data_IF_412392538430
#
_entry.id   IF_412392538430
#
_cell.length_a   1.000
_cell.length_b   1.000
_cell.length_c   1.000
_cell.angle_alpha   90.00
_cell.angle_beta   90.00
_cell.angle_gamma   90.00
#
_symmetry.space_group_name_H-M   'P 1'
#
loop_
_entity.id
_entity.type
_entity.pdbx_description
1 polymer ?
#
# COMPACT_ATOMS: atom_id res chain seq x y z
N UNK A 1 -4.75 -12.10 24.16
CA UNK A 1 -5.27 -13.23 23.88
C UNK A 1 -6.65 -13.49 24.35
N UNK A 2 -7.80 -13.49 23.71
CA UNK A 2 -9.40 -13.96 24.00
C UNK A 2 -9.89 -12.61 23.30
N UNK A 3 -9.88 -12.29 21.61
CA UNK A 3 -10.84 -11.89 21.40
C UNK A 3 -11.01 -12.48 19.63
N UNK A 4 -10.30 -12.57 19.02
CA UNK A 4 -10.21 -13.23 17.86
C UNK A 4 -10.70 -15.06 18.47
N UNK A 5 -11.43 -15.43 17.35
CA UNK A 5 -12.43 -16.76 17.16
C UNK A 5 -13.72 -16.52 18.12
N UNK A 6 -14.80 -16.42 17.51
CA UNK A 6 -16.37 -16.48 17.53
C UNK A 6 -16.64 -18.03 17.36
N UNK A 7 -16.20 -18.66 16.59
CA UNK A 7 -15.91 -19.95 15.45
C UNK A 7 -15.30 -20.93 16.39
N UNK A 8 -16.24 -22.14 16.83
CA UNK A 8 -15.90 -22.89 17.54
C UNK A 8 -14.67 -24.28 16.84
N UNK A 9 -14.82 -24.08 15.22
CA UNK A 9 -14.60 -25.09 13.93
C UNK A 9 -12.97 -24.77 14.31
N UNK A 10 -12.47 -23.30 14.21
CA UNK A 10 -11.24 -22.70 13.90
C UNK A 10 -10.65 -22.95 15.07
N UNK A 11 -10.80 -23.04 15.96
CA UNK A 11 -10.14 -22.98 17.32
C UNK A 11 -9.79 -24.52 17.36
N UNK A 12 -10.25 -25.45 16.99
CA UNK A 12 -9.92 -26.58 17.14
C UNK A 12 -8.56 -27.17 16.17
N UNK A 13 -8.46 -26.58 14.95
CA UNK A 13 -7.54 -26.65 14.02
C UNK A 13 -6.01 -25.50 14.31
N UNK A 14 -6.18 -24.51 15.76
CA UNK A 14 -5.50 -23.75 16.42
C UNK A 14 -4.57 -24.56 17.28
N UNK A 15 -5.33 -25.06 18.09
CA UNK A 15 -4.78 -26.23 19.09
C UNK A 15 -4.09 -26.91 19.10
N UNK A 16 -4.53 -28.08 18.03
CA UNK A 16 -3.72 -29.09 17.36
C UNK A 16 -1.92 -28.40 17.21
N UNK A 17 -1.99 -27.20 16.24
CA UNK A 17 -0.24 -27.30 15.61
C UNK A 17 0.68 -26.54 16.53
N UNK A 18 -0.03 -25.71 17.65
CA UNK A 18 0.59 -24.82 18.65
C UNK A 18 1.11 -25.60 19.67
N UNK A 19 1.03 -27.13 19.98
CA UNK A 19 1.05 -27.58 21.37
C UNK A 19 2.82 -28.67 20.20
N UNK A 20 2.72 -28.18 18.99
CA UNK A 20 4.00 -29.01 17.99
C UNK A 20 4.95 -28.42 18.66
N UNK A 21 5.78 -26.91 18.22
CA UNK A 21 6.56 -26.63 17.63
C UNK A 21 7.50 -25.41 19.36
N UNK A 22 7.36 -25.51 20.13
CA UNK A 22 8.06 -24.26 20.95
C UNK A 22 8.44 -24.80 22.39
N UNK A 23 9.80 -24.96 22.65
CA UNK A 23 10.59 -25.05 23.79
C UNK A 23 11.80 -23.74 24.06
N UNK A 24 11.27 -23.32 24.94
CA UNK A 24 11.97 -21.48 25.16
C UNK A 24 13.03 -21.31 24.43
N UNK A 25 13.78 -20.23 23.90
CA UNK A 25 15.24 -19.46 24.10
C UNK A 25 14.92 -17.92 24.29
N UNK A 26 15.20 -17.44 24.73
CA UNK A 26 14.99 -15.76 25.24
C UNK A 26 15.46 -14.81 24.10
N UNK A 27 15.01 -13.13 24.53
CA UNK A 27 14.69 -12.75 23.69
C UNK A 27 16.08 -12.38 23.00
N UNK A 28 15.88 -12.11 21.43
CA UNK A 28 16.32 -11.43 20.43
C UNK A 28 15.68 -11.27 19.52
N UNK A 29 15.06 -9.97 18.76
CA UNK A 29 14.46 -10.32 18.21
C UNK A 29 14.80 -10.80 16.92
N UNK A 30 13.80 -11.76 15.58
CA UNK A 30 14.12 -12.64 14.92
C UNK A 30 14.37 -10.92 13.67
N UNK A 31 15.17 -11.94 12.64
CA UNK A 31 15.71 -10.88 11.44
C UNK A 31 14.52 -11.03 10.45
N UNK A 32 13.77 -10.57 10.10
CA UNK A 32 12.78 -9.64 8.97
C UNK A 32 13.29 -10.19 7.71
N UNK A 33 12.86 -11.74 7.08
CA UNK A 33 13.13 -12.08 6.32
C UNK A 33 11.48 -12.18 5.38
N UNK A 34 11.64 -12.38 3.78
CA UNK A 34 9.99 -12.20 3.12
C UNK A 34 9.36 -13.12 3.44
N UNK A 35 9.38 -14.29 4.37
CA UNK A 35 8.61 -15.53 4.37
C UNK A 35 8.15 -15.89 6.10
N UNK A 36 8.40 -14.96 6.89
CA UNK A 36 7.50 -15.13 7.90
C UNK A 36 5.72 -14.87 8.01
N UNK A 37 5.07 -15.69 8.47
CA UNK A 37 3.77 -15.01 8.47
C UNK A 37 4.14 -13.70 9.70
N UNK A 38 3.52 -12.40 9.75
CA UNK A 38 2.81 -11.89 10.62
C UNK A 38 2.26 -13.07 11.96
N UNK A 39 2.46 -12.70 12.58
CA UNK A 39 1.91 -13.48 13.59
C UNK A 39 0.71 -13.96 13.86
N UNK A 40 -0.55 -12.79 13.62
CA UNK A 40 -1.99 -12.35 12.77
C UNK A 40 -2.59 -14.02 11.86
N UNK A 41 -1.68 -14.10 10.68
CA UNK A 41 -2.50 -14.37 9.59
C UNK A 41 -2.18 -16.18 9.56
N UNK A 42 -1.08 -16.54 10.78
CA UNK A 42 -0.56 -18.17 10.27
C UNK A 42 -2.28 -18.73 10.47
N UNK A 43 -3.27 -18.62 10.86
CA UNK A 43 -4.80 -19.21 10.82
C UNK A 43 -4.90 -19.20 9.45
N UNK A 44 -5.24 -18.65 8.54
CA UNK A 44 -5.21 -18.29 7.41
C UNK A 44 -4.77 -18.96 6.31
N UNK A 45 -3.13 -18.96 6.75
CA UNK A 45 -1.82 -19.37 6.05
C UNK A 45 -1.73 -21.19 5.97
N UNK A 46 -2.23 -21.12 7.63
CA UNK A 46 -2.42 -23.13 7.93
C UNK A 46 -3.90 -23.83 6.64
N UNK A 47 -4.64 -22.61 6.74
CA UNK A 47 -5.86 -23.54 5.84
C UNK A 47 -5.61 -23.32 4.02
N UNK A 48 -5.22 -22.38 3.97
CA UNK A 48 -4.77 -21.99 2.36
C UNK A 48 -3.61 -23.41 1.85
N UNK A 49 -2.98 -23.72 2.97
CA UNK A 49 -1.71 -24.73 2.58
C UNK A 49 -2.29 -26.42 3.15
N UNK A 50 -3.58 -25.99 3.45
CA UNK A 50 -3.94 -27.40 4.20
C UNK A 50 -4.59 -28.01 3.27
N UNK A 51 -4.95 -27.18 1.81
CA UNK A 51 -5.76 -27.69 0.42
C UNK A 51 -7.02 -28.59 0.62
N UNK A 52 -7.33 -29.35 1.92
CA UNK A 52 -8.65 -29.80 2.04
C UNK A 52 -9.82 -29.45 2.00
N UNK A 53 -11.00 -29.39 1.40
CA UNK A 53 -12.49 -29.11 1.31
C UNK A 53 -13.00 -28.25 2.08
N UNK A 54 -12.44 -28.73 3.21
CA UNK A 54 -13.25 -27.86 4.28
C UNK A 54 -12.84 -26.64 4.83
N UNK A 55 -10.99 -26.98 4.20
CA UNK A 55 -10.09 -25.84 5.02
C UNK A 55 -9.96 -24.43 3.65
N UNK A 56 -10.54 -24.93 2.54
CA UNK A 56 -10.61 -24.33 0.93
C UNK A 56 -12.03 -23.33 1.24
N UNK A 57 -13.06 -24.17 1.62
CA UNK A 57 -14.54 -23.54 2.43
C UNK A 57 -14.15 -22.49 3.30
N UNK A 58 -13.46 -22.99 4.32
CA UNK A 58 -13.33 -21.79 5.45
C UNK A 58 -12.35 -20.35 4.93
N UNK A 59 -11.47 -20.84 4.05
CA UNK A 59 -10.51 -19.64 3.38
C UNK A 59 -11.72 -19.13 2.38
N UNK A 60 -12.40 -19.39 1.83
CA UNK A 60 -13.21 -18.37 0.56
C UNK A 60 -14.46 -17.41 1.43
N UNK A 61 -14.73 -18.45 2.96
CA UNK A 61 -15.80 -17.64 3.85
C UNK A 61 -14.92 -16.01 4.54
N UNK A 62 -13.72 -16.42 4.67
CA UNK A 62 -12.74 -15.54 5.49
C UNK A 62 -12.36 -14.23 4.34
N UNK A 63 -13.08 -14.55 3.26
CA UNK A 63 -12.75 -13.66 2.26
C UNK A 63 -13.53 -12.15 2.53
N UNK A 64 -14.90 -12.78 3.25
CA UNK A 64 -16.07 -11.99 3.08
C UNK A 64 -16.10 -11.84 4.25
N UNK A 65 -14.97 -11.67 5.39
CA UNK A 65 -14.70 -11.46 6.77
C UNK A 65 -14.79 -10.03 7.11
N UNK A 66 -16.48 -9.46 8.24
CA UNK A 66 -16.17 -8.29 8.70
C UNK A 66 -15.08 -7.54 9.40
N UNK A 67 -14.04 -8.89 9.52
CA UNK A 67 -13.14 -8.08 10.07
C UNK A 67 -12.22 -8.24 9.06
N UNK A 68 -11.17 -6.94 8.99
CA UNK A 68 -10.27 -6.33 7.97
C UNK A 68 -9.13 -7.29 7.63
N UNK A 69 -8.75 -7.66 8.81
CA UNK A 69 -7.38 -8.13 9.00
C UNK A 69 -7.37 -9.45 8.65
N UNK A 70 -8.94 -10.68 9.35
CA UNK A 70 -8.75 -11.32 8.53
C UNK A 70 -9.07 -11.80 7.25
N UNK A 71 -10.07 -10.59 6.75
CA UNK A 71 -9.76 -10.19 4.46
C UNK A 71 -8.63 -10.63 4.49
N UNK A 72 -7.65 -9.76 4.74
CA UNK A 72 -6.66 -9.22 4.32
C UNK A 72 -5.40 -10.37 4.34
N UNK A 73 -5.79 -11.23 5.68
CA UNK A 73 -4.74 -12.45 5.68
C UNK A 73 -5.16 -13.28 5.03
N UNK A 74 -6.78 -13.77 4.41
CA UNK A 74 -7.80 -14.90 3.72
C UNK A 74 -7.01 -14.44 2.31
N UNK A 75 -7.24 -13.14 2.02
CA UNK A 75 -6.76 -13.00 0.72
C UNK A 75 -5.32 -13.01 0.00
N UNK A 76 -4.27 -12.64 0.94
CA UNK A 76 -2.97 -13.67 0.84
C UNK A 76 -2.79 -14.69 0.97
N UNK A 77 -3.71 -15.46 1.86
CA UNK A 77 -3.53 -16.91 2.02
C UNK A 77 -4.26 -17.41 0.36
N UNK A 78 -5.24 -17.10 0.09
CA UNK A 78 -5.97 -17.87 -0.91
C UNK A 78 -5.68 -17.52 -2.30
N UNK A 79 -4.03 -16.19 -2.71
CA UNK A 79 -3.49 -16.03 -3.76
C UNK A 79 -2.14 -17.52 -3.46
N UNK A 80 -1.81 -17.03 -2.11
CA UNK A 80 -0.76 -18.36 -1.92
C UNK A 80 -1.29 -19.82 -2.06
N UNK A 81 -2.56 -20.26 -2.22
CA UNK A 81 -2.62 -21.43 -2.12
C UNK A 81 -3.13 -22.03 -3.31
N UNK A 82 -2.96 -21.20 -4.62
CA UNK A 82 -3.04 -21.05 -6.12
C UNK A 82 -4.49 -21.58 -6.13
N UNK A 83 -5.39 -22.24 -5.61
CA UNK A 83 -6.44 -23.09 -5.94
C UNK A 83 -7.06 -22.40 -6.59
N UNK A 84 -7.84 -22.76 -8.10
CA UNK A 84 -8.96 -22.10 -8.65
C UNK A 84 -9.99 -21.50 -8.18
N UNK A 85 -10.79 -22.08 -7.36
CA UNK A 85 -11.70 -21.75 -6.57
C UNK A 85 -11.27 -20.22 -5.95
N UNK A 86 -10.03 -19.92 -5.41
CA UNK A 86 -9.89 -19.05 -4.46
C UNK A 86 -9.13 -17.47 -5.66
N UNK A 87 -8.65 -18.06 -6.82
CA UNK A 87 -8.69 -17.34 -7.42
C UNK A 87 -9.51 -16.83 -8.35
N UNK A 88 -10.57 -17.46 -8.74
CA UNK A 88 -12.15 -16.99 -9.49
C UNK A 88 -12.71 -15.86 -8.02
N UNK A 89 -12.78 -16.56 -7.03
CA UNK A 89 -13.14 -15.83 -6.07
C UNK A 89 -12.81 -13.85 -5.93
N UNK A 90 -11.46 -14.21 -6.04
CA UNK A 90 -10.41 -12.67 -5.77
C UNK A 90 -10.47 -11.97 -7.51
N UNK A 91 -10.54 -12.56 -8.21
CA UNK A 91 -11.01 -12.34 -9.47
C UNK A 91 -12.70 -11.18 -9.03
N UNK A 92 -13.29 -12.17 -8.96
CA UNK A 92 -14.88 -11.85 -8.96
C UNK A 92 -14.66 -10.12 -8.14
N UNK A 93 -14.12 -10.37 -6.81
CA UNK A 93 -14.06 -8.95 -6.01
C UNK A 93 -13.68 -7.80 -6.66
N UNK A 94 -12.54 -7.92 -7.60
CA UNK A 94 -12.61 -6.94 -8.66
C UNK A 94 -13.42 -6.54 -9.42
N UNK A 95 -13.80 -7.83 -9.78
CA UNK A 95 -15.13 -7.20 -10.66
C UNK A 95 -16.24 -6.67 -10.46
N UNK A 96 -16.66 -6.89 -9.31
CA UNK A 96 -17.58 -6.68 -8.47
C UNK A 96 -17.37 -4.88 -8.01
N UNK A 97 -16.12 -4.56 -7.54
CA UNK A 97 -15.96 -3.07 -7.28
C UNK A 97 -15.48 -2.43 -8.61
N UNK A 98 -15.30 -3.16 -9.63
CA UNK A 98 -14.71 -2.27 -11.07
C UNK A 98 -16.45 -1.48 -11.52
N UNK A 99 -17.67 -2.34 -11.07
CA UNK A 99 -19.06 -2.54 -11.49
C UNK A 99 -19.42 -1.42 -10.52
N UNK A 100 -19.03 -1.26 -9.40
CA UNK A 100 -19.81 -0.65 -8.23
C UNK A 100 -20.18 0.51 -8.83
N UNK A 101 -21.31 1.00 -8.62
CA UNK A 101 -21.49 3.21 -8.86
C UNK A 101 -20.90 3.41 -7.26
N UNK A 102 -20.47 4.54 -7.79
CA UNK A 102 -19.88 5.41 -6.89
C UNK A 102 -18.72 6.17 -7.38
N UNK A 103 -18.24 7.45 -6.81
CA UNK A 103 -17.08 8.05 -7.06
C UNK A 103 -15.44 7.57 -6.66
N UNK A 104 -14.97 6.58 -7.37
CA UNK A 104 -13.63 6.30 -7.69
C UNK A 104 -12.50 7.19 -7.22
N UNK A 105 -12.60 8.49 -7.58
CA UNK A 105 -11.11 9.19 -7.80
C UNK A 105 -10.68 9.82 -6.44
N UNK A 106 -10.13 11.08 -6.08
CA UNK A 106 -9.47 11.55 -4.76
C UNK A 106 -10.09 11.53 -3.73
N UNK A 107 -11.72 11.22 -3.84
CA UNK A 107 -12.51 10.89 -2.41
C UNK A 107 -13.28 9.90 -2.25
N UNK A 108 -12.54 8.79 -2.67
CA UNK A 108 -13.19 7.26 -2.77
C UNK A 108 -14.08 6.61 -1.65
N UNK A 109 -15.48 6.45 -2.38
CA UNK A 109 -16.63 6.58 -1.92
C UNK A 109 -16.46 5.30 -0.45
N UNK A 110 -16.25 4.44 -1.78
CA UNK A 110 -15.96 3.04 -0.85
C UNK A 110 -14.92 2.46 -0.41
N UNK A 111 -13.93 3.10 0.50
CA UNK A 111 -12.52 2.80 0.68
C UNK A 111 -12.40 1.15 1.16
N UNK A 112 -13.46 0.48 1.75
CA UNK A 112 -13.03 -1.07 2.31
C UNK A 112 -13.49 -1.74 0.78
N UNK A 113 -14.33 -1.43 0.02
CA UNK A 113 -14.27 -2.29 -1.05
C UNK A 113 -13.10 -2.06 -1.97
N UNK A 114 -12.41 -0.78 -2.38
CA UNK A 114 -11.47 -0.27 -3.13
C UNK A 114 -9.82 -1.26 -2.19
N UNK A 115 -9.59 -1.14 -1.03
CA UNK A 115 -8.94 -1.71 -0.21
C UNK A 115 -8.91 -3.65 -0.91
N UNK A 116 -10.32 -4.04 -0.78
CA UNK A 116 -10.24 -5.70 -1.13
C UNK A 116 -9.85 -5.71 -2.23
N UNK A 117 -10.01 -4.69 -3.22
CA UNK A 117 -9.90 -4.88 -4.70
C UNK A 117 -8.18 -5.02 -4.69
N UNK A 118 -7.56 -3.95 -4.47
CA UNK A 118 -6.58 -3.81 -4.48
C UNK A 118 -5.51 -4.89 -4.02
N UNK A 119 -6.19 -5.50 -2.51
CA UNK A 119 -5.53 -6.49 -1.89
C UNK A 119 -5.50 -8.24 -2.94
N UNK A 120 -6.71 -7.83 -3.68
CA UNK A 120 -7.11 -9.42 -4.78
C UNK A 120 -6.03 -8.95 -5.68
N UNK A 121 -5.93 -7.77 -5.96
CA UNK A 121 -5.09 -7.66 -7.11
C UNK A 121 -3.14 -7.96 -6.59
N UNK A 122 -3.04 -7.61 -5.73
CA UNK A 122 -1.57 -7.88 -5.08
C UNK A 122 -1.93 -9.40 -4.93
N UNK A 123 -2.09 -10.21 -4.06
CA UNK A 123 -2.20 -12.20 -4.00
C UNK A 123 -2.44 -12.25 -5.48
N UNK A 124 -3.28 -11.91 -6.01
CA UNK A 124 -3.11 -12.36 -7.86
C UNK A 124 -1.77 -12.25 -8.63
N UNK A 125 -1.04 -11.41 -8.54
CA UNK A 125 0.72 -11.04 -8.90
C UNK A 125 1.30 -11.94 -8.22
N UNK A 126 1.70 -12.21 -6.93
CA UNK A 126 2.21 -12.47 -5.98
C UNK A 126 1.88 -14.37 -6.25
N UNK A 127 1.55 -15.07 -6.66
CA UNK A 127 1.01 -15.65 -7.71
C UNK A 127 1.80 -16.79 -8.58
N UNK A 128 2.53 -15.69 -9.36
CA UNK A 128 2.82 -15.88 -10.78
C UNK A 128 2.72 -16.91 -11.93
N UNK A 129 1.32 -16.53 -11.98
CA UNK A 129 0.60 -17.19 -12.74
C UNK A 129 0.18 -16.03 -13.78
N UNK A 130 1.00 -16.43 -14.73
CA UNK A 130 1.01 -15.32 -16.02
C UNK A 130 -0.32 -15.89 -16.78
N UNK A 131 -1.39 -16.93 -17.09
CA UNK A 131 -2.54 -17.48 -17.11
C UNK A 131 -3.33 -16.06 -16.93
N UNK A 132 -2.94 -15.30 -15.70
CA UNK A 132 -4.20 -14.17 -15.13
C UNK A 132 -3.88 -12.99 -16.01
N UNK A 133 -2.85 -12.78 -17.00
CA UNK A 133 -1.96 -11.30 -18.11
C UNK A 133 -3.33 -10.81 -18.49
N UNK A 134 -4.08 -11.87 -19.41
CA UNK A 134 -5.21 -11.02 -19.99
C UNK A 134 -6.33 -10.31 -19.23
N UNK A 135 -6.89 -11.30 -17.56
CA UNK A 135 -7.88 -10.57 -16.84
C UNK A 135 -6.93 -9.48 -16.28
N UNK A 136 -6.08 -8.99 -15.38
CA UNK A 136 -5.38 -8.02 -15.21
C UNK A 136 -5.50 -7.05 -16.31
N UNK A 137 -4.92 -7.43 -17.43
CA UNK A 137 -4.67 -5.95 -18.66
C UNK A 137 -6.27 -5.75 -18.92
N UNK A 138 -7.15 -6.48 -18.74
CA UNK A 138 -8.93 -6.14 -18.94
C UNK A 138 -9.21 -5.13 -17.82
N UNK A 139 -8.89 -5.50 -16.71
CA UNK A 139 -9.48 -4.55 -14.73
C UNK A 139 -8.29 -3.49 -15.36
N UNK A 140 -7.58 -3.06 -16.04
CA UNK A 140 -6.17 -1.64 -16.09
C UNK A 140 -7.50 -1.11 -16.65
N UNK A 141 -7.64 -1.97 -17.80
CA UNK A 141 -8.45 -0.61 -18.99
C UNK A 141 -9.76 0.14 -18.29
N UNK A 142 -10.10 -0.71 -17.15
CA UNK A 142 -11.62 -0.38 -16.35
C UNK A 142 -11.33 0.33 -15.37
N UNK A 143 -9.72 0.57 -14.97
CA UNK A 143 -9.67 0.74 -13.50
C UNK A 143 -9.07 2.81 -13.91
N UNK A 144 -9.02 3.26 -12.36
CA UNK A 144 -8.27 4.78 -12.60
C UNK A 144 -6.97 4.49 -11.78
N UNK A 145 -6.33 5.50 -11.74
CA UNK A 145 -4.85 5.49 -11.52
C UNK A 145 -4.11 4.23 -10.45
N UNK A 146 -4.76 4.60 -9.46
CA UNK A 146 -4.37 3.83 -8.15
C UNK A 146 -4.74 2.33 -8.58
N UNK A 147 -5.90 1.36 -9.13
CA UNK A 147 -6.13 0.37 -9.53
C UNK A 147 -4.75 0.35 -10.35
N UNK A 148 -4.65 1.29 -11.58
CA UNK A 148 -3.69 1.12 -12.29
C UNK A 148 -2.56 0.90 -11.68
N UNK A 149 -1.68 1.56 -11.23
CA UNK A 149 -0.34 1.44 -10.43
C UNK A 149 -0.57 0.01 -9.85
N UNK A 150 -1.10 -0.33 -9.23
CA UNK A 150 -0.87 -1.86 -8.40
C UNK A 150 -1.27 -3.04 -9.36
N UNK A 151 -2.23 -3.09 -10.39
CA UNK A 151 -2.35 -3.97 -11.56
C UNK A 151 -0.92 -3.87 -12.52
N UNK A 152 0.14 -2.53 -12.78
CA UNK A 152 1.19 -2.92 -13.30
C UNK A 152 2.10 -3.58 -12.51
N UNK A 153 2.17 -3.22 -11.17
CA UNK A 153 3.43 -4.06 -10.33
C UNK A 153 2.66 -6.09 -10.20
N UNK A 154 1.36 -5.90 -9.84
CA UNK A 154 0.57 -7.56 -10.38
C UNK A 154 1.19 -7.93 -11.40
N UNK A 155 0.85 -7.16 -12.69
CA UNK A 155 1.60 -7.71 -13.80
C UNK A 155 2.83 -8.01 -13.72
N UNK A 156 3.83 -7.26 -13.66
CA UNK A 156 5.60 -7.44 -13.32
C UNK A 156 5.63 -8.52 -12.45
N UNK A 157 4.63 -8.72 -11.59
CA UNK A 157 5.31 -10.28 -10.04
C UNK A 157 4.97 -11.25 -10.74
N UNK A 158 3.96 -11.24 -11.88
CA UNK A 158 3.54 -12.51 -12.80
C UNK A 158 4.29 -12.80 -13.63
N UNK A 159 5.25 -12.05 -13.58
CA UNK A 159 6.63 -12.22 -14.87
C UNK A 159 5.66 -12.64 -16.09
N UNK A 160 6.87 -13.48 -17.83
CA UNK A 160 6.45 -13.32 -18.83
C UNK A 160 6.30 -12.78 -19.64
N UNK A 161 4.94 -12.39 -20.73
CA UNK A 161 4.66 -11.61 -21.31
C UNK A 161 4.11 -10.61 -21.25
N UNK A 162 4.59 -9.72 -19.94
CA UNK A 162 4.19 -8.49 -19.17
C UNK A 162 5.05 -6.86 -19.97
N UNK A 163 6.14 -7.55 -20.70
CA UNK A 163 6.91 -6.62 -21.15
C UNK A 163 6.59 -6.06 -22.28
N UNK A 164 5.82 -6.55 -23.13
CA UNK A 164 4.87 -5.41 -23.80
C UNK A 164 3.88 -4.96 -23.54
N UNK A 165 2.96 -5.02 -22.88
CA UNK A 165 1.57 -4.25 -22.35
C UNK A 165 2.49 -2.76 -21.23
N UNK A 166 3.46 -3.40 -20.78
CA UNK A 166 4.13 -2.14 -19.58
C UNK A 166 5.05 -1.37 -20.75
N UNK A 167 5.76 -1.54 -21.90
CA UNK A 167 6.31 -0.59 -22.88
C UNK A 167 5.66 0.05 -23.24
N UNK A 168 4.25 0.09 -24.08
CA UNK A 168 3.25 0.33 -24.34
C UNK A 168 2.51 1.55 -23.25
N UNK A 169 2.21 0.96 -21.96
CA UNK A 169 1.68 1.92 -20.90
C UNK A 169 3.09 2.77 -20.87
N UNK A 170 4.19 2.57 -20.29
CA UNK A 170 5.15 3.38 -20.40
C UNK A 170 5.27 4.69 -21.17
N UNK A 171 4.92 4.42 -22.46
CA UNK A 171 5.51 5.21 -23.77
C UNK A 171 3.57 5.78 -24.32
N UNK A 172 2.89 5.41 -23.42
CA UNK A 172 1.10 6.62 -23.88
C UNK A 172 1.46 7.73 -22.83
N UNK A 173 1.19 8.67 -24.25
CA UNK A 173 0.62 9.59 -23.57
C UNK A 173 -0.23 10.07 -23.09
N UNK A 174 -1.19 8.82 -23.38
CA UNK A 174 -2.66 8.95 -22.76
C UNK A 174 -2.91 8.68 -21.00
N UNK A 175 -1.65 7.64 -20.57
CA UNK A 175 -1.28 7.73 -18.79
C UNK A 175 -1.28 9.04 -18.20
N UNK A 176 -1.18 8.77 -16.93
CA UNK A 176 -0.76 9.38 -16.38
C UNK A 176 1.14 9.42 -15.89
N UNK A 177 1.63 10.45 -15.52
CA UNK A 177 3.37 10.23 -15.63
C UNK A 177 3.60 9.48 -14.42
N UNK A 178 2.54 9.08 -12.92
CA UNK A 178 2.33 8.28 -11.94
C UNK A 178 2.34 6.76 -12.23
N UNK A 179 1.35 6.65 -13.47
CA UNK A 179 1.21 5.25 -14.13
C UNK A 179 2.43 5.06 -14.46
N UNK A 180 2.65 5.96 -15.64
CA UNK A 180 3.73 5.43 -16.46
C UNK A 180 5.23 4.84 -15.76
N UNK A 181 5.38 5.96 -14.62
CA UNK A 181 6.73 6.04 -13.66
C UNK A 181 6.99 4.08 -13.36
N UNK A 182 5.55 3.66 -12.61
CA UNK A 182 5.18 2.46 -11.74
C UNK A 182 5.58 1.15 -13.29
N UNK A 183 4.88 1.79 -14.70
CA UNK A 183 5.42 0.81 -15.73
C UNK A 183 7.03 1.33 -16.05
N UNK A 184 7.97 1.70 -15.92
CA UNK A 184 8.98 1.86 -16.23
C UNK A 184 9.61 1.36 -15.14
N UNK A 185 9.39 1.51 -13.96
CA UNK A 185 10.24 0.50 -12.83
C UNK A 185 10.11 -0.90 -13.23
N UNK A 186 8.79 -1.21 -13.04
CA UNK A 186 8.64 -2.80 -13.89
C UNK A 186 9.65 -3.26 -14.91
N UNK A 187 9.71 -2.09 -15.76
CA UNK A 187 10.51 -3.30 -16.86
C UNK A 187 11.69 -3.29 -16.26
N UNK A 188 12.07 -2.56 -15.46
CA UNK A 188 13.18 -2.78 -14.71
C UNK A 188 13.67 -3.90 -13.81
N UNK A 189 12.37 -4.13 -13.10
CA UNK A 189 12.48 -5.19 -12.57
C UNK A 189 11.99 -6.39 -12.69
N UNK A 190 11.85 -6.49 -14.84
CA UNK A 190 11.87 -7.43 -15.67
C UNK A 190 13.41 -7.41 -16.53
N UNK A 191 14.29 -6.85 -15.93
CA UNK A 191 15.45 -6.34 -16.84
C UNK A 191 15.22 -6.14 -18.39
N UNK A 192 14.25 -5.33 -18.95
CA UNK A 192 13.68 -4.99 -20.21
C UNK A 192 13.99 -3.48 -20.33
N UNK A 193 14.56 -3.20 -21.54
CA UNK A 193 15.10 -1.76 -22.10
C UNK A 193 13.83 -0.90 -22.17
N UNK A 194 13.93 0.42 -21.37
CA UNK A 194 13.19 1.37 -21.17
C UNK A 194 13.06 1.53 -23.07
N UNK A 195 11.43 2.02 -23.02
CA UNK A 195 11.00 2.07 -24.84
C UNK A 195 12.06 3.53 -25.10
N UNK A 196 12.67 3.30 -25.89
CA UNK A 196 13.49 4.54 -27.05
C UNK A 196 12.62 5.49 -27.05
N UNK A 197 12.04 6.30 -25.98
CA UNK A 197 10.98 7.41 -26.10
C UNK A 197 11.60 8.66 -26.16
N UNK A 198 10.91 9.75 -27.42
CA UNK A 198 11.01 11.00 -26.59
C UNK A 198 9.53 10.85 -26.11
N UNK A 199 9.60 11.01 -25.10
CA UNK A 199 8.56 11.26 -24.33
C UNK A 199 7.46 12.42 -24.16
N UNK A 200 6.44 12.31 -24.83
CA UNK A 200 5.73 13.35 -25.20
C UNK A 200 5.24 13.66 -23.85
N UNK A 201 4.62 14.56 -23.25
CA UNK A 201 4.06 15.60 -21.76
C UNK A 201 2.56 14.26 -21.96
N UNK A 202 2.39 14.06 -20.91
CA UNK A 202 1.00 13.01 -20.16
C UNK A 202 -0.50 13.96 -20.55
N UNK A 203 -1.05 13.42 -20.92
CA UNK A 203 -2.84 14.11 -21.49
C UNK A 203 -3.60 14.23 -20.00
N UNK A 204 -3.40 13.70 -19.40
CA UNK A 204 -3.94 13.26 -17.61
C UNK A 204 -3.30 13.75 -16.61
N UNK A 205 -4.00 14.32 -15.83
CA UNK A 205 -2.39 15.11 -14.71
C UNK A 205 -2.50 13.76 -14.07
N UNK A 206 -3.15 13.43 -13.30
CA UNK A 206 -3.01 12.14 -12.15
C UNK A 206 -3.73 12.82 -11.40
N UNK A 207 -2.77 12.04 -9.84
CA UNK A 207 -1.92 12.66 -8.97
C UNK A 207 -1.65 14.20 -8.84
N UNK A 208 -1.84 14.60 -7.94
CA UNK A 208 -1.32 16.44 -8.20
C UNK A 208 -0.47 16.66 -6.51
N UNK A 209 0.28 17.68 -7.04
CA UNK A 209 1.15 17.89 -6.03
C UNK A 209 1.13 18.19 -5.22
N UNK A 210 1.59 18.08 -4.23
CA UNK A 210 1.27 18.01 -2.21
C UNK A 210 0.02 17.22 -2.07
N UNK A 211 -0.23 16.13 -3.06
CA UNK A 211 -1.54 14.73 -1.96
C UNK A 211 -0.74 13.87 -1.57
N UNK A 212 -1.64 13.41 -0.14
CA UNK A 212 -0.88 13.06 0.49
C UNK A 212 -1.13 11.30 -0.01
N UNK A 213 -0.59 10.74 -0.05
CA UNK A 213 -0.05 9.24 -0.62
C UNK A 213 0.12 7.95 0.65
N UNK A 214 -0.49 6.84 0.26
CA UNK A 214 -0.34 6.07 1.30
C UNK A 214 -0.33 4.97 0.75
N UNK A 215 0.37 3.61 1.19
CA UNK A 215 0.65 2.58 1.24
C UNK A 215 1.04 1.42 1.82
N UNK A 216 0.93 0.09 2.21
CA UNK A 216 0.87 -0.71 3.16
C UNK A 216 2.01 -0.64 4.30
N UNK A 217 2.42 -1.76 4.75
CA UNK A 217 3.31 -1.36 5.91
C UNK A 217 3.15 -2.28 7.33
N UNK A 218 4.32 -2.76 8.16
CA UNK A 218 3.67 -2.98 9.33
C UNK A 218 3.55 -1.78 9.91
N UNK A 219 3.79 -0.60 9.67
CA UNK A 219 3.88 0.44 10.27
C UNK A 219 2.23 1.22 10.78
N UNK A 220 2.08 0.42 12.31
CA UNK A 220 0.91 0.81 12.55
C UNK A 220 0.50 0.30 14.16
N UNK A 221 0.99 1.19 15.08
CA UNK A 221 0.90 0.86 16.39
C UNK A 221 2.23 -0.56 17.03
N UNK A 222 2.60 0.12 18.14
CA UNK A 222 2.83 -0.52 19.54
C UNK A 222 2.36 -1.64 19.94
N UNK A 223 0.50 -1.97 19.59
CA UNK A 223 -0.38 -2.30 20.17
C UNK A 223 -0.02 -3.78 18.66
N UNK A 224 0.55 -4.37 18.53
CA UNK A 224 0.26 -6.18 18.44
C UNK A 224 -0.86 -6.62 18.94
N UNK A 225 -1.14 -5.81 19.48
CA UNK A 225 -2.52 -6.61 20.96
C UNK A 225 -3.72 -6.12 21.01
N UNK A 226 -4.13 -5.37 20.23
CA UNK A 226 -5.87 -4.51 21.14
C UNK A 226 -7.02 -4.05 19.77
N UNK A 227 -5.95 -3.31 18.78
CA UNK A 227 -7.01 -2.58 17.55
C UNK A 227 -6.73 -3.67 15.94
N UNK A 228 -7.03 -4.62 15.62
CA UNK A 228 -7.10 -5.29 14.31
C UNK A 228 -6.89 -4.03 13.31
N UNK A 229 -6.30 -3.49 13.12
CA UNK A 229 -6.46 -1.85 12.36
C UNK A 229 -5.18 -1.83 12.12
N UNK A 230 -4.40 -1.30 10.56
CA UNK A 230 -5.53 -1.03 9.48
C UNK A 230 -4.28 -1.83 8.70
N UNK A 231 -4.80 -1.89 7.26
CA UNK A 231 -3.70 -1.90 5.61
C UNK A 231 -3.24 -1.17 5.53
N UNK A 232 -3.13 0.18 5.63
CA UNK A 232 -2.47 1.37 5.66
C UNK A 232 -1.45 1.57 6.63
N UNK A 233 -0.18 1.33 6.10
CA UNK A 233 1.20 1.54 6.83
C UNK A 233 2.08 2.30 6.87
N UNK A 234 1.95 3.24 6.04
CA UNK A 234 2.79 4.51 5.82
C UNK A 234 2.10 5.79 4.58
N UNK A 235 2.50 6.70 4.93
CA UNK A 235 2.17 8.09 4.46
C UNK A 235 3.22 9.05 3.76
N UNK A 236 3.22 9.87 2.71
CA UNK A 236 4.02 10.24 1.85
C UNK A 236 3.48 11.27 1.25
N UNK A 237 3.88 12.46 0.77
CA UNK A 237 3.51 13.42 -0.20
C UNK A 237 4.01 13.21 -1.79
N UNK A 238 2.98 13.28 -2.59
CA UNK A 238 3.28 13.40 -3.96
C UNK A 238 3.85 14.97 -4.47
N UNK A 239 5.73 14.78 -4.78
CA UNK A 239 5.86 16.60 -5.18
C UNK A 239 6.01 16.31 -6.51
N UNK A 240 5.61 15.18 -7.33
CA UNK A 240 5.18 15.37 -8.69
C UNK A 240 5.84 14.43 -9.46
N UNK A 241 6.87 14.70 -10.68
CA UNK A 241 7.55 13.70 -11.71
C UNK A 241 8.80 14.13 -12.16
N UNK A 242 9.77 13.94 -12.36
CA UNK A 242 10.43 14.21 -13.16
C UNK A 242 11.27 13.06 -14.29
N UNK A 243 11.57 13.90 -15.67
CA UNK A 243 11.89 13.13 -16.61
C UNK A 243 13.53 12.48 -16.45
N UNK A 244 14.58 11.58 -16.84
CA UNK A 244 15.76 11.46 -16.26
C UNK A 244 16.22 9.95 -17.22
N UNK A 245 17.15 10.31 -18.12
CA UNK A 245 17.61 9.18 -18.72
C UNK A 245 16.52 8.41 -19.78
N UNK A 246 15.75 9.67 -20.03
CA UNK A 246 14.95 8.66 -21.31
C UNK A 246 13.64 8.45 -20.01
N UNK A 247 13.84 8.54 -19.18
CA UNK A 247 12.38 7.68 -17.88
C UNK A 247 11.62 8.55 -17.32
N UNK A 248 10.31 8.64 -16.83
CA UNK A 248 9.43 9.14 -16.16
C UNK A 248 9.66 8.79 -14.33
N UNK A 249 9.64 9.59 -13.26
CA UNK A 249 10.06 9.23 -12.37
C UNK A 249 9.12 10.07 -11.45
N UNK A 250 8.50 9.46 -10.40
CA UNK A 250 7.98 10.00 -9.50
C UNK A 250 8.92 10.60 -8.67
N UNK A 251 8.49 11.71 -7.58
CA UNK A 251 9.54 12.49 -7.25
C UNK A 251 8.02 12.31 -5.54
N UNK A 252 8.58 12.10 -4.68
CA UNK A 252 7.97 11.34 -3.28
C UNK A 252 8.76 12.02 -1.76
N UNK A 253 8.16 12.93 -1.19
CA UNK A 253 8.54 12.93 0.34
C UNK A 253 8.02 12.33 1.06
N UNK A 254 9.54 11.71 1.59
CA UNK A 254 9.00 10.38 2.71
C UNK A 254 9.72 10.61 3.89
N UNK A 255 9.41 9.66 4.69
CA UNK A 255 9.83 9.44 6.15
C UNK A 255 9.65 8.35 6.84
N UNK A 256 10.71 7.44 6.72
CA UNK A 256 10.67 6.15 7.14
C UNK A 256 12.05 6.11 8.35
N UNK A 257 11.54 4.73 8.96
CA UNK A 257 12.14 4.40 10.00
C UNK A 257 13.97 4.46 9.82
N UNK A 258 14.66 4.63 10.34
CA UNK A 258 16.42 4.72 10.48
C UNK A 258 16.58 3.43 10.17
N UNK A 259 16.62 2.51 10.09
CA UNK A 259 17.23 1.39 10.02
C UNK A 259 16.89 0.53 8.99
N UNK A 260 15.82 1.27 7.70
CA UNK A 260 15.48 0.66 6.42
C UNK A 260 16.97 1.51 5.47
N UNK A 261 18.09 0.97 5.26
CA UNK A 261 18.86 1.16 4.77
C UNK A 261 18.48 0.69 2.67
N UNK A 262 18.85 2.04 2.33
CA UNK A 262 20.52 2.87 2.69
C UNK A 262 20.22 3.88 3.01
N UNK A 263 18.94 4.57 3.69
CA UNK A 263 18.35 5.86 3.84
C UNK A 263 17.11 5.77 4.37
N UNK A 264 17.07 5.70 5.91
CA UNK A 264 16.19 6.11 6.43
C UNK A 264 16.11 7.39 7.32
N UNK A 265 15.17 7.83 7.48
CA UNK A 265 14.98 9.62 8.24
C UNK A 265 13.76 10.31 7.26
N UNK A 266 13.94 11.33 7.11
CA UNK A 266 13.18 12.32 5.76
C UNK A 266 14.28 12.05 4.68
N UNK A 267 13.55 12.14 3.45
CA UNK A 267 14.21 12.02 2.15
C UNK A 267 13.27 12.77 1.22
N UNK A 268 13.86 12.58 0.12
CA UNK A 268 13.50 12.53 -1.41
C UNK A 268 13.51 11.25 -2.40
N UNK A 269 12.72 10.67 -2.87
CA UNK A 269 12.88 9.48 -3.10
C UNK A 269 12.04 9.57 -4.82
N UNK A 270 12.47 8.72 -5.69
CA UNK A 270 12.83 9.23 -6.85
C UNK A 270 11.82 7.93 -7.35
N UNK A 271 10.88 6.97 -6.90
CA UNK A 271 10.51 5.82 -7.32
C UNK A 271 9.22 5.58 -6.09
N UNK A 272 8.61 4.68 -6.99
CA UNK A 272 7.42 3.87 -6.51
C UNK A 272 7.85 2.76 -5.69
N UNK A 273 8.65 2.36 -6.30
CA UNK A 273 9.95 1.11 -5.69
C UNK A 273 10.49 1.37 -4.33
N UNK A 274 10.96 2.82 -4.31
CA UNK A 274 11.57 2.93 -2.84
C UNK A 274 10.52 2.98 -1.88
N UNK A 275 8.94 3.49 -2.57
CA UNK A 275 7.96 4.15 -1.26
C UNK A 275 7.11 2.69 -1.12
N UNK A 276 7.10 1.53 -1.74
CA UNK A 276 6.42 0.62 -1.20
C UNK A 276 7.40 -0.65 -1.08
N UNK A 277 8.07 -0.14 -0.44
CA UNK A 277 9.36 -0.75 -0.14
C UNK A 277 9.60 -2.24 -0.80
N UNK A 278 10.34 -1.49 -1.75
CA UNK A 278 11.22 -2.64 -2.59
C UNK A 278 9.39 -3.53 -3.33
N UNK A 279 8.06 -2.78 -3.88
CA UNK A 279 7.12 -3.53 -4.25
C UNK A 279 6.73 -4.62 -2.78
N UNK A 280 7.05 -4.32 -2.11
CA UNK A 280 6.53 -5.53 -0.92
C UNK A 280 5.19 -5.03 -0.26
N UNK A 281 4.62 -3.86 -0.58
CA UNK A 281 3.08 -3.18 -0.17
C UNK A 281 2.58 -2.41 -1.00
N UNK A 282 1.39 -2.59 -1.01
CA UNK A 282 0.88 -1.94 -2.04
C UNK A 282 0.51 -0.75 -1.83
N UNK A 283 -0.04 0.06 -3.19
CA UNK A 283 -0.08 1.36 -2.83
C UNK A 283 -1.36 1.85 -3.00
N UNK A 284 -2.38 1.76 -2.04
CA UNK A 284 -3.71 2.33 -1.31
C UNK A 284 -4.34 4.16 -2.38
N UNK A 285 -3.52 4.42 -2.42
CA UNK A 285 -4.01 5.55 -3.12
C UNK A 285 -3.71 7.32 -2.54
N UNK A 286 -3.92 8.02 -3.10
CA UNK A 286 -4.06 9.22 -2.97
C UNK A 286 -5.00 10.08 -2.60
N UNK A 287 -4.71 11.12 -1.53
CA UNK A 287 -5.93 12.00 -0.61
C UNK A 287 -5.42 13.95 -0.90
N UNK A 288 -5.99 14.57 -0.81
CA UNK A 288 -5.76 15.59 -0.53
C UNK A 288 -6.50 16.19 0.62
N UNK A 289 -6.27 17.50 1.56
CA UNK A 289 -7.55 17.74 2.04
C UNK A 289 -8.48 18.35 1.94
N UNK A 290 -9.84 18.72 2.86
CA UNK A 290 -10.25 19.21 2.62
C UNK A 290 -10.64 20.74 3.78
N UNK A 291 -10.54 21.93 3.36
CA UNK A 291 -10.57 22.67 1.78
C UNK A 291 -9.27 22.48 0.83
N UNK A 292 -9.12 22.04 -0.29
CA UNK A 292 -8.35 21.53 -1.27
C UNK A 292 -6.85 22.29 -1.20
N UNK A 293 -6.09 22.44 -0.65
CA UNK A 293 -4.75 23.29 -0.77
C UNK A 293 -4.87 24.05 -2.32
N UNK A 294 -4.58 25.72 -1.79
CA UNK A 294 -4.29 26.01 -3.36
C UNK A 294 -3.04 25.79 -3.89
N UNK A 295 -2.95 26.56 -5.19
CA UNK A 295 -1.64 26.14 -6.06
C UNK A 295 -0.15 26.37 -5.34
N UNK A 296 -0.37 27.62 -4.68
CA UNK A 296 0.97 28.34 -4.26
C UNK A 296 1.29 27.93 -2.92
N UNK A 297 0.14 26.78 -1.49
CA UNK A 297 0.19 26.50 -0.75
C UNK A 297 0.67 24.89 -0.79
N UNK A 298 0.33 25.00 -2.33
CA UNK A 298 0.83 23.22 -3.26
C UNK A 298 2.31 23.21 -3.35
N UNK A 299 2.76 24.15 -3.79
CA UNK A 299 4.35 24.39 -4.29
C UNK A 299 5.26 24.67 -2.84
N UNK A 300 4.30 25.50 -1.64
CA UNK A 300 5.09 25.86 -0.70
C UNK A 300 5.18 24.41 -0.13
N UNK A 301 4.11 23.52 0.26
CA UNK A 301 4.45 22.11 0.70
C UNK A 301 5.22 21.60 0.08
N UNK A 302 5.29 21.24 -1.16
CA UNK A 302 6.46 20.65 -2.48
C UNK A 302 7.83 21.14 -1.69
N UNK A 303 8.35 22.35 -1.79
CA UNK A 303 9.52 23.20 -1.60
C UNK A 303 10.31 23.05 -0.53
N UNK A 304 8.85 23.48 0.40
CA UNK A 304 9.82 22.65 1.96
C UNK A 304 10.28 21.46 2.08
N UNK A 305 8.99 20.61 1.79
CA UNK A 305 9.55 18.84 2.06
C UNK A 305 10.61 18.64 1.16
N UNK A 306 11.19 18.99 0.14
CA UNK A 306 12.20 18.53 -0.80
C UNK A 306 13.51 19.44 -0.54
N UNK A 307 13.41 20.62 0.28
CA UNK A 307 14.73 21.07 1.55
C UNK A 307 14.85 20.00 2.68
N UNK A 308 13.62 19.81 3.50
CA UNK A 308 13.87 19.17 4.53
C UNK A 308 14.27 17.57 4.27
N UNK A 309 13.78 17.32 2.65
CA UNK A 309 14.66 15.55 2.64
C UNK A 309 16.05 15.81 2.42
N UNK A 310 17.10 16.66 1.85
CA UNK A 310 17.89 17.17 2.05
C UNK A 310 19.06 17.10 2.95
N UNK A 311 18.46 17.52 4.53
CA UNK A 311 19.25 17.70 5.67
C UNK A 311 19.58 16.56 7.08
N UNK A 312 19.04 14.99 5.78
CA UNK A 312 19.60 14.17 6.94
C UNK A 312 18.65 13.93 8.15
N UNK A 313 17.37 14.61 7.96
CA UNK A 313 16.61 14.47 9.41
C UNK A 313 16.32 13.04 9.94
N UNK A 314 15.92 12.58 10.86
CA UNK A 314 16.07 11.50 11.60
C UNK A 314 14.34 11.18 11.76
N UNK A 315 13.85 9.71 11.74
CA UNK A 315 12.45 9.41 11.76
C UNK A 315 12.92 9.00 13.17
N UNK A 316 11.40 9.35 14.33
CA UNK A 316 11.31 9.44 15.18
C UNK A 316 10.21 8.26 15.25
N UNK A 317 10.99 6.71 15.98
CA UNK A 317 10.57 5.70 16.52
C UNK A 317 9.88 5.62 17.54
N UNK A 318 9.95 6.47 18.39
CA UNK A 318 9.28 6.78 19.87
C UNK A 318 7.50 6.83 19.94
N UNK A 319 7.50 7.62 18.41
CA UNK A 319 6.72 8.37 18.59
C UNK A 319 5.43 9.08 19.33
N UNK A 320 6.33 9.86 20.43
CA UNK A 320 5.58 10.26 21.44
C UNK A 320 5.58 11.96 21.02
N UNK A 321 6.18 12.54 19.79
CA UNK A 321 6.25 14.02 19.77
C UNK A 321 5.70 13.46 17.87
N UNK A 322 4.82 14.23 17.87
CA UNK A 322 4.18 14.42 16.07
C UNK A 322 5.26 15.17 15.28
N UNK A 323 5.66 16.41 15.69
CA UNK A 323 5.67 17.43 14.49
C UNK A 323 6.82 18.15 14.18
N UNK A 324 7.89 17.20 14.74
CA UNK A 324 9.42 17.78 14.30
C UNK A 324 9.63 19.21 15.33
N UNK A 325 10.83 19.77 14.49
CA UNK A 325 11.34 19.61 13.45
C UNK A 325 12.51 19.32 13.21
N UNK A 326 13.17 18.49 13.57
CA UNK A 326 14.42 17.85 13.62
C UNK A 326 13.94 16.17 13.53
N UNK A 327 13.20 15.78 14.04
CA UNK A 327 12.31 14.63 14.45
C UNK A 327 11.58 14.04 13.69
N UNK A 328 10.63 13.26 13.01
CA UNK A 328 9.31 13.01 12.11
C UNK A 328 9.37 11.63 12.36
N UNK A 329 8.06 11.00 12.97
CA UNK A 329 7.40 10.24 12.23
C UNK A 329 6.53 10.13 10.99
N UNK A 330 6.18 9.26 10.04
CA UNK A 330 5.81 9.33 8.59
C UNK A 330 4.47 10.67 8.51
N UNK A 331 3.58 10.43 9.60
CA UNK A 331 2.09 11.08 9.80
C UNK A 331 2.78 12.49 10.60
N UNK A 332 3.53 12.90 11.53
CA UNK A 332 3.91 14.27 11.69
C UNK A 332 5.02 15.19 10.89
N UNK A 333 5.73 14.34 9.97
CA UNK A 333 6.07 14.53 8.54
C UNK A 333 5.64 15.61 7.65
N UNK A 334 4.33 14.38 7.31
CA UNK A 334 3.15 14.74 6.68
C UNK A 334 2.62 16.47 7.30
N UNK A 335 2.21 16.38 7.89
CA UNK A 335 1.40 17.08 8.57
C UNK A 335 2.17 18.36 9.00
N UNK A 336 3.27 18.41 9.47
CA UNK A 336 4.39 19.57 9.83
C UNK A 336 4.25 20.38 8.06
N UNK A 337 4.58 19.70 7.17
CA UNK A 337 4.44 20.29 5.83
C UNK A 337 3.24 21.10 5.41
N UNK A 338 2.37 20.30 5.73
CA UNK A 338 1.42 21.15 5.43
C UNK A 338 0.69 22.21 6.47
N UNK A 339 1.03 22.16 7.82
CA UNK A 339 0.80 23.38 8.19
C UNK A 339 2.12 24.36 8.40
N UNK A 340 3.08 24.38 7.59
CA UNK A 340 3.98 25.60 7.03
C UNK A 340 3.72 25.71 6.23
N UNK A 341 2.33 25.68 4.86
CA UNK A 341 1.77 26.31 4.10
C UNK A 341 -0.40 26.38 4.47
N UNK A 342 -0.15 26.02 5.63
CA UNK A 342 -1.61 26.71 6.50
C UNK A 342 -2.40 25.87 6.48
N UNK A 343 -2.62 24.65 5.67
CA UNK A 343 -4.16 23.89 6.21
C UNK A 343 -3.87 22.97 7.02
N UNK A 344 -4.64 22.20 7.62
CA UNK A 344 -4.17 21.07 8.36
C UNK A 344 -4.90 20.00 7.89
N UNK A 345 -4.30 19.17 7.60
CA UNK A 345 -4.14 17.60 7.08
C UNK A 345 -5.32 17.15 7.81
N UNK A 346 -4.89 16.95 9.20
CA UNK A 346 -5.77 15.77 9.94
C UNK A 346 -6.33 17.03 11.15
N UNK A 347 -7.65 16.99 11.25
CA UNK A 347 -8.23 17.67 12.83
C UNK A 347 -7.33 17.07 13.71
N UNK A 348 -7.22 18.53 14.77
CA UNK A 348 -6.11 18.22 16.13
C UNK A 348 -6.93 16.91 17.49
N UNK A 349 -8.50 17.21 16.76
CA UNK A 349 -9.29 16.11 17.51
C UNK A 349 -8.95 14.58 17.35
N UNK A 350 -8.03 14.34 16.39
CA UNK A 350 -7.74 12.84 16.18
C UNK A 350 -6.33 13.22 16.93
N UNK A 351 -5.74 14.10 17.62
CA UNK A 351 -4.62 14.05 18.64
C UNK A 351 -5.11 13.79 19.70
N UNK A 352 -4.93 12.51 20.15
CA UNK A 352 -5.39 12.62 21.83
C UNK A 352 -4.59 13.30 22.71
N UNK A 353 -3.85 14.00 22.27
CA UNK A 353 -3.01 14.67 23.54
C UNK A 353 -2.18 14.38 24.61
N UNK A 354 -2.43 12.89 24.58
CA UNK A 354 -1.80 11.54 25.54
C UNK A 354 -0.41 11.26 24.94
N UNK A 355 0.44 12.01 24.28
CA UNK A 355 1.81 11.60 23.41
C UNK A 355 1.50 10.25 22.42
N UNK A 356 0.42 10.20 22.14
CA UNK A 356 -0.14 9.14 21.18
C UNK A 356 -0.02 9.55 19.95
N UNK A 357 0.93 8.83 18.66
CA UNK A 357 0.96 9.92 17.19
C UNK A 357 -0.09 9.43 16.78
N UNK A 358 -1.03 9.91 15.54
CA UNK A 358 -1.82 9.99 14.91
C UNK A 358 -1.12 8.48 13.73
N UNK A 359 -1.95 7.73 13.40
CA UNK A 359 -1.39 6.46 12.82
C UNK A 359 -2.34 7.01 11.10
N UNK A 360 -1.15 6.34 10.57
CA UNK A 360 -1.37 6.69 8.83
C UNK A 360 -2.88 6.43 8.11
N UNK A 361 -3.56 5.35 9.07
CA UNK A 361 -4.92 4.69 8.64
C UNK A 361 -5.60 6.02 8.79
N UNK A 362 -5.33 7.04 10.27
CA UNK A 362 -6.33 7.47 10.89
C UNK A 362 -6.25 9.00 10.21
N UNK A 363 -5.02 9.53 9.81
CA UNK A 363 -4.70 10.21 8.53
C UNK A 363 -5.34 10.15 7.26
N UNK A 364 -5.46 8.41 6.66
CA UNK A 364 -5.93 8.51 5.67
C UNK A 364 -7.67 8.63 5.30
N UNK A 365 -8.33 8.49 6.37
CA UNK A 365 -9.60 8.51 7.14
C UNK A 365 -10.08 9.75 7.21
N UNK A 366 -9.12 10.80 8.40
CA UNK A 366 -9.87 11.93 8.20
C UNK A 366 -9.88 13.11 7.53
N UNK A 367 -9.22 12.72 6.55
CA UNK A 367 -9.36 13.30 5.38
C UNK A 367 -10.97 12.96 4.22
N UNK A 368 -11.36 12.24 4.30
CA UNK A 368 -13.07 12.04 4.50
C UNK A 368 -13.48 12.81 5.26
N UNK A 369 -14.92 13.54 4.11
CA UNK A 369 -15.39 14.16 5.72
C UNK A 369 -15.84 13.34 6.35
N UNK A 370 -16.36 14.51 7.54
CA UNK A 370 -16.76 14.07 8.79
C UNK A 370 -18.71 14.04 8.65
N UNK A 371 -19.47 12.54 8.94
CA UNK A 371 -20.33 12.73 8.39
C UNK A 371 -21.73 14.17 8.84
#
# INVERSE_FOLDING_TARGET
MTRAFKNLSLMSAFLSFFLSTHTSVGAQEPPQGPDEPEAGCAAMEALGASGNEAARESLLQALNDPDPAVQACAVRAAGRSGDPKAVDALLSGIETYLKSAGNRGDYEEDLQARLKAIDSIWALGETGDARLMNKLSKFYRESDDVLRINLIISMGKLRGKAAPNLTAIAASGEESEAVRAAAFEMLDELGQPAPNANLSASRRPGIEKADLIYTGGVLGTITGWGSGHMPVGHTGIFAGTEIKNGRINVVILDCVQNILKPYGGVRNIYSWKNFTHYFKFPYYGNRTTRPRPTAAQRDLIVKTGLALGKLGLKYNNSHLSQKGPLEFDCVGYTEYLYEQAGPNPTDNSFESGLGWPLTPWEQFMSVKPSL
#
